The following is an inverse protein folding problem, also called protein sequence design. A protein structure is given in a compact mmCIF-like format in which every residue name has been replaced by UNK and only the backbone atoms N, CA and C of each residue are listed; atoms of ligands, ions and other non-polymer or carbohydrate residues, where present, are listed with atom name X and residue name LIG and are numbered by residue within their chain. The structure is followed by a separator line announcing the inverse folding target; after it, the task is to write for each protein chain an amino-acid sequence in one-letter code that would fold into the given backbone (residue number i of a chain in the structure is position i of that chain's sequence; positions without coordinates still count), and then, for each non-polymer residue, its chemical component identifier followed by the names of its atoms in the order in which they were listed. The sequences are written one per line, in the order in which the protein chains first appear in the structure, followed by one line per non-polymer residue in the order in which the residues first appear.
data_IF_969632210896
#
_entry.id   IF_969632210896
#
_cell.length_a   1.000
_cell.length_b   1.000
_cell.length_c   1.000
_cell.angle_alpha   90.00
_cell.angle_beta   90.00
_cell.angle_gamma   90.00
#
_symmetry.space_group_name_H-M   'P 1'
#
loop_
_entity.id
_entity.type
_entity.pdbx_description
1 polymer ?
#
# COMPACT_ATOMS: atom_id res chain seq x y z
N UNK A 1 3.08 -2.43 -15.72
CA UNK A 1 1.48 -1.66 -16.06
C UNK A 1 0.55 -2.92 -16.24
N UNK A 2 1.35 -4.40 -16.89
CA UNK A 2 0.67 -5.45 -17.35
C UNK A 2 -0.87 -5.31 -16.38
N UNK A 3 -0.13 -6.02 -14.91
CA UNK A 3 -1.37 -5.82 -13.93
C UNK A 3 -2.26 -4.56 -13.68
N UNK A 4 -1.60 -3.40 -13.50
CA UNK A 4 -2.56 -2.56 -13.46
C UNK A 4 -3.26 -1.93 -14.32
N UNK A 5 -3.11 -1.43 -16.02
CA UNK A 5 -3.45 -2.02 -16.80
C UNK A 5 -5.13 -2.81 -16.95
N UNK A 6 -4.60 -3.85 -16.60
CA UNK A 6 -5.90 -4.96 -16.27
C UNK A 6 -6.86 -4.59 -15.39
N UNK A 7 -6.46 -3.70 -14.24
CA UNK A 7 -7.90 -3.60 -12.99
C UNK A 7 -8.23 -2.08 -13.01
N UNK A 8 -7.32 -1.06 -13.70
CA UNK A 8 -8.11 -0.03 -13.84
C UNK A 8 -8.59 0.74 -14.68
N UNK A 9 -10.12 1.37 -14.50
CA UNK A 9 -11.13 1.54 -15.24
C UNK A 9 -11.79 -0.15 -15.66
N UNK A 10 -11.31 -1.44 -15.11
CA UNK A 10 -12.01 -2.50 -14.97
C UNK A 10 -13.27 -2.69 -14.55
N UNK A 11 -14.89 -2.84 -14.91
CA UNK A 11 -15.91 -2.99 -14.01
C UNK A 11 -15.93 -4.05 -13.03
N UNK A 12 -15.01 -5.26 -13.18
CA UNK A 12 -14.87 -6.08 -12.08
C UNK A 12 -13.45 -5.92 -11.54
N UNK A 13 -12.83 -5.53 -10.99
CA UNK A 13 -11.33 -5.01 -10.29
C UNK A 13 -11.05 -6.28 -9.91
N UNK A 14 -12.14 -7.09 -8.87
CA UNK A 14 -12.10 -7.91 -8.11
C UNK A 14 -11.85 -9.20 -9.02
N UNK A 15 -12.36 -9.43 -10.08
CA UNK A 15 -12.65 -10.45 -10.86
C UNK A 15 -11.25 -10.23 -11.70
N UNK A 16 -10.34 -9.06 -11.75
CA UNK A 16 -9.25 -9.09 -12.72
C UNK A 16 -8.30 -9.60 -11.95
N UNK A 17 -8.23 -9.17 -10.66
CA UNK A 17 -7.36 -9.69 -9.33
C UNK A 17 -7.21 -11.09 -9.54
N UNK A 18 -8.43 -11.69 -9.22
CA UNK A 18 -8.61 -13.28 -9.19
C UNK A 18 -8.42 -13.80 -10.41
N UNK A 19 -8.52 -13.75 -11.50
CA UNK A 19 -7.79 -13.66 -12.96
C UNK A 19 -6.47 -13.93 -12.78
N UNK A 20 -5.49 -13.02 -12.45
CA UNK A 20 -4.13 -12.53 -12.23
C UNK A 20 -3.62 -13.60 -10.96
N UNK A 21 -4.25 -13.64 -10.11
CA UNK A 21 -3.66 -14.44 -9.18
C UNK A 21 -3.80 -15.82 -9.48
N UNK A 22 -5.19 -16.81 -10.19
CA UNK A 22 -5.21 -17.51 -10.60
C UNK A 22 -3.93 -18.33 -11.63
N UNK A 23 -3.98 -17.14 -12.41
CA UNK A 23 -3.55 -17.86 -13.73
C UNK A 23 -1.88 -17.66 -12.97
N UNK A 24 -0.99 -17.26 -11.72
CA UNK A 24 0.20 -17.06 -11.32
C UNK A 24 0.13 -18.55 -10.23
N UNK A 25 -1.20 -19.21 -10.11
CA UNK A 25 -1.12 -20.29 -9.40
C UNK A 25 -1.14 -20.02 -7.63
N UNK A 26 -1.36 -19.07 -7.44
CA UNK A 26 -1.34 -18.52 -6.51
C UNK A 26 -2.89 -19.15 -5.25
N UNK A 27 -2.40 -19.32 -4.23
CA UNK A 27 -3.62 -20.23 -3.48
C UNK A 27 -4.31 -18.91 -2.98
N UNK A 28 -5.43 -18.33 -2.91
CA UNK A 28 -6.14 -17.01 -1.87
C UNK A 28 -7.51 -17.43 -1.63
N UNK A 29 -8.11 -16.90 -0.85
CA UNK A 29 -9.48 -16.79 -0.31
C UNK A 29 -9.98 -15.82 -0.54
N UNK A 30 -10.87 -15.53 -0.70
CA UNK A 30 -11.97 -14.35 -1.31
C UNK A 30 -12.75 -14.43 0.61
N UNK A 31 -12.59 -13.33 1.29
CA UNK A 31 -13.12 -13.31 2.68
C UNK A 31 -14.41 -12.41 2.20
N UNK A 32 -15.55 -13.34 2.65
CA UNK A 32 -16.63 -12.56 1.96
C UNK A 32 -17.63 -12.50 3.15
N UNK A 33 -17.98 -11.22 3.36
CA UNK A 33 -18.31 -10.35 4.60
C UNK A 33 -19.88 -9.83 3.93
N UNK A 34 -21.14 -9.04 4.84
CA UNK A 34 -21.99 -8.94 4.51
C UNK A 34 -21.96 -7.56 3.74
N UNK A 35 -21.12 -6.80 3.88
CA UNK A 35 -20.79 -5.34 3.21
C UNK A 35 -19.42 -5.18 2.63
N UNK A 36 -18.77 -6.51 2.67
CA UNK A 36 -17.74 -6.18 1.74
C UNK A 36 -17.10 -7.33 1.33
N UNK A 37 -15.69 -7.50 0.77
CA UNK A 37 -14.96 -8.85 0.31
C UNK A 37 -13.74 -8.68 0.43
N UNK A 38 -13.12 -8.85 0.72
CA UNK A 38 -11.39 -8.85 0.23
C UNK A 38 -10.43 -10.07 0.04
N UNK A 39 -9.34 -10.05 -0.62
CA UNK A 39 -8.96 -11.36 -1.60
C UNK A 39 -7.70 -11.51 -0.36
N UNK A 40 -7.62 -12.51 -0.02
CA UNK A 40 -6.16 -12.56 0.91
C UNK A 40 -5.29 -13.65 0.25
N UNK A 41 -3.88 -13.25 -0.47
CA UNK A 41 -2.88 -14.69 -0.23
C UNK A 41 -2.30 -14.74 0.85
N UNK A 42 -2.10 -16.13 1.43
CA UNK A 42 -1.38 -15.98 2.80
C UNK A 42 -0.14 -17.08 2.98
N UNK A 43 0.93 -16.52 3.38
CA UNK A 43 1.93 -17.08 2.87
C UNK A 43 2.84 -17.39 4.48
N UNK A 44 2.55 -19.28 4.52
CA UNK A 44 2.88 -19.91 6.37
C UNK A 44 2.48 -18.98 7.47
N UNK A 45 0.88 -19.31 7.41
CA UNK A 45 0.18 -18.62 8.20
C UNK A 45 0.44 -18.54 9.45
N UNK A 46 0.49 -17.74 10.33
CA UNK A 46 1.37 -18.07 12.00
C UNK A 46 -0.12 -17.03 12.82
N UNK A 47 0.50 -17.25 14.13
CA UNK A 47 -0.21 -16.09 15.15
C UNK A 47 0.07 -14.99 14.75
N UNK A 48 1.16 -14.77 14.39
CA UNK A 48 1.81 -13.24 13.97
C UNK A 48 2.59 -12.99 12.81
N UNK A 49 1.67 -12.59 11.64
CA UNK A 49 1.51 -12.51 10.54
C UNK A 49 1.80 -11.03 10.25
N UNK A 50 2.81 -10.42 9.04
CA UNK A 50 3.07 -9.08 8.64
C UNK A 50 1.31 -8.47 7.72
N UNK A 51 0.81 -7.71 7.62
CA UNK A 51 0.10 -7.89 6.55
C UNK A 51 0.82 -6.73 5.79
N UNK A 52 0.29 -6.96 4.09
CA UNK A 52 0.78 -6.16 3.06
C UNK A 52 -0.39 -5.51 2.30
N UNK A 53 -1.19 -4.54 2.25
CA UNK A 53 -2.42 -4.37 1.81
C UNK A 53 -2.17 -3.59 0.74
N UNK A 54 -2.83 -3.43 -0.20
CA UNK A 54 -3.89 -2.41 -1.09
C UNK A 54 -5.07 -2.49 -1.30
N UNK A 55 -6.11 -1.18 -1.10
CA UNK A 55 -7.90 -1.59 -2.06
C UNK A 55 -7.49 -1.58 -3.22
N UNK A 56 -8.70 -2.41 -3.15
CA UNK A 56 -9.18 -2.62 -4.51
C UNK A 56 -10.06 -2.36 -5.25
N UNK A 57 -11.11 -1.53 -4.41
CA UNK A 57 -12.38 -0.62 -5.00
C UNK A 57 -11.50 0.88 -5.78
N UNK A 58 -12.09 1.25 -6.18
CA UNK A 58 -11.86 3.14 -6.53
C UNK A 58 -13.01 4.25 -6.21
N UNK A 59 -12.69 4.85 -6.38
CA UNK A 59 -13.50 6.62 -5.92
C UNK A 59 -14.35 6.23 -7.20
N UNK A 60 -15.57 6.58 -6.93
CA UNK A 60 -16.74 6.93 -8.07
C UNK A 60 -16.53 7.79 -9.17
N UNK A 61 -16.84 6.92 -10.07
CA UNK A 61 -16.57 7.57 -11.69
C UNK A 61 -14.77 7.75 -12.01
N UNK A 62 -14.26 7.08 -11.29
CA UNK A 62 -12.76 6.84 -11.51
C UNK A 62 -12.48 6.27 -11.90
N UNK A 63 -10.93 5.60 -13.12
CA UNK A 63 -10.60 4.89 -13.32
C UNK A 63 -9.61 4.19 -12.27
N UNK A 64 -9.67 4.89 -11.28
CA UNK A 64 -9.17 4.01 -9.54
C UNK A 64 -7.56 3.65 -10.40
N UNK A 65 -6.94 4.20 -11.24
CA UNK A 65 -5.38 3.83 -11.64
C UNK A 65 -4.51 3.83 -10.81
N UNK A 66 -4.47 4.95 -10.33
CA UNK A 66 -2.99 5.25 -9.52
C UNK A 66 -3.75 5.30 -7.56
N UNK A 67 -5.01 5.34 -7.84
CA UNK A 67 -5.76 4.94 -6.26
C UNK A 67 -6.87 3.66 -6.59
N UNK A 68 -6.78 2.60 -6.54
CA UNK A 68 -5.30 2.08 -6.17
C UNK A 68 -4.81 0.67 -6.95
N UNK A 69 -5.57 0.74 -7.80
CA UNK A 69 -4.97 -0.60 -8.81
C UNK A 69 -3.22 -0.26 -9.24
N UNK A 70 -2.68 1.01 -8.68
CA UNK A 70 -1.25 0.58 -8.53
C UNK A 70 -0.55 -0.29 -7.76
N UNK A 71 -0.96 0.33 -6.44
CA UNK A 71 -0.59 -0.66 -4.92
C UNK A 71 -1.21 -2.46 -5.46
N UNK A 72 -2.28 -2.28 -5.88
CA UNK A 72 -2.72 -3.97 -6.27
C UNK A 72 -1.34 -4.44 -7.05
N UNK A 73 -1.30 -3.37 -8.20
CA UNK A 73 -0.01 -3.71 -8.93
C UNK A 73 1.10 -4.24 -8.20
N UNK A 74 1.50 -3.93 -7.41
CA UNK A 74 2.57 -3.97 -6.42
C UNK A 74 2.89 -5.19 -5.64
N UNK A 75 1.38 -5.38 -4.90
CA UNK A 75 1.27 -7.01 -4.25
C UNK A 75 1.12 -8.05 -5.34
N UNK A 76 0.47 -7.74 -6.65
CA UNK A 76 0.84 -8.78 -7.02
C UNK A 76 2.38 -9.06 -8.57
N UNK A 77 2.72 -8.33 -7.69
CA UNK A 77 4.49 -8.46 -8.48
C UNK A 77 4.93 -8.86 -7.40
N UNK A 78 5.00 -8.67 -5.98
CA UNK A 78 5.53 -9.20 -4.48
C UNK A 78 5.34 -10.67 -4.79
N UNK A 79 4.08 -10.93 -4.57
CA UNK A 79 3.34 -12.39 -4.61
C UNK A 79 3.67 -13.05 -5.56
N UNK A 80 3.72 -12.90 -7.15
CA UNK A 80 4.50 -13.44 -8.13
C UNK A 80 6.23 -13.72 -7.55
N UNK A 81 6.73 -12.93 -6.97
CA UNK A 81 8.26 -13.35 -6.95
C UNK A 81 8.26 -14.52 -5.62
N UNK A 82 7.58 -14.26 -4.26
CA UNK A 82 7.59 -14.91 -3.50
C UNK A 82 7.26 -16.66 -3.78
N UNK A 83 6.44 -16.91 -4.73
CA UNK A 83 5.72 -17.75 -5.10
C UNK A 83 6.89 -18.57 -6.12
N UNK A 84 7.96 -17.76 -6.90
CA UNK A 84 8.97 -18.31 -7.12
C UNK A 84 9.86 -18.92 -5.91
N UNK A 85 10.34 -18.29 -5.19
CA UNK A 85 10.96 -18.88 -4.01
C UNK A 85 10.43 -19.82 -3.12
N UNK A 86 10.96 -20.96 -3.17
CA UNK A 86 10.92 -22.36 -2.56
C UNK A 86 11.03 -22.25 -0.92
N UNK A 87 12.18 -21.32 -0.55
CA UNK A 87 12.66 -21.27 0.85
C UNK A 87 12.13 -20.22 1.43
N UNK A 88 10.88 -19.50 1.22
CA UNK A 88 10.17 -18.60 1.86
C UNK A 88 9.63 -19.23 3.05
N UNK A 89 9.85 -18.41 4.06
CA UNK A 89 9.40 -19.01 5.36
C UNK A 89 8.70 -17.95 6.37
N UNK A 90 8.58 -16.74 6.01
CA UNK A 90 8.09 -15.71 6.62
C UNK A 90 6.32 -15.46 6.33
N UNK A 91 6.06 -15.63 7.83
CA UNK A 91 4.67 -15.23 7.82
C UNK A 91 3.42 -14.24 7.45
N UNK A 92 3.09 -13.75 6.38
CA UNK A 92 2.66 -12.46 5.72
C UNK A 92 1.29 -12.73 4.77
N UNK A 93 0.54 -12.05 5.25
CA UNK A 93 -0.85 -11.91 4.54
C UNK A 93 -0.68 -10.63 3.44
N UNK A 94 -0.94 -11.33 1.89
CA UNK A 94 -0.94 -10.03 0.83
C UNK A 94 -2.87 -9.90 0.92
N UNK A 95 -3.21 -8.49 1.21
CA UNK A 95 -4.32 -8.45 1.34
C UNK A 95 -5.04 -7.26 0.46
N UNK A 96 -6.38 -7.77 -0.45
CA UNK A 96 -6.74 -6.50 -1.57
C UNK A 96 -7.84 -6.32 -0.44
N UNK A 97 -7.75 -5.24 -0.23
CA UNK A 97 -9.31 -4.67 0.51
C UNK A 97 -10.19 -3.94 -0.46
N UNK A 98 -11.79 -4.13 0.08
CA UNK A 98 -12.64 -4.06 -0.44
C UNK A 98 -12.77 -2.40 0.53
N UNK A 99 -13.64 -1.85 -0.48
CA UNK A 99 -14.54 -0.45 0.30
C UNK A 99 -13.40 0.47 1.14
N UNK A 100 -12.37 0.67 0.86
CA UNK A 100 -11.51 1.53 1.95
C UNK A 100 -12.13 3.06 1.26
N UNK A 101 -12.68 3.22 0.17
CA UNK A 101 -13.09 4.63 -0.22
C UNK A 101 -14.51 4.86 0.52
N UNK A 102 -15.05 3.80 1.15
CA UNK A 102 -15.96 3.95 1.90
C UNK A 102 -15.77 4.23 3.61
N UNK A 103 -14.39 4.45 3.71
CA UNK A 103 -13.88 4.65 5.38
C UNK A 103 -13.46 3.15 5.54
N UNK A 104 -12.35 2.36 4.83
CA UNK A 104 -11.82 1.06 5.17
C UNK A 104 -12.75 -0.36 5.56
N UNK A 105 -13.76 -0.19 5.21
CA UNK A 105 -14.54 -1.47 5.88
C UNK A 105 -13.61 -2.62 5.59
N UNK A 106 -13.06 -3.09 4.43
CA UNK A 106 -12.30 -4.43 4.29
C UNK A 106 -11.59 -4.28 5.07
N UNK A 107 -10.17 -3.17 5.56
CA UNK A 107 -9.22 -3.16 6.62
C UNK A 107 -10.21 -3.59 7.94
N UNK A 108 -11.18 -3.05 8.55
CA UNK A 108 -12.00 -3.37 9.45
C UNK A 108 -12.11 -4.93 9.59
N UNK A 109 -12.92 -5.37 9.03
CA UNK A 109 -13.34 -6.48 8.56
C UNK A 109 -11.87 -7.87 8.71
N UNK A 110 -10.98 -7.39 8.12
CA UNK A 110 -9.99 -8.54 8.19
C UNK A 110 -9.30 -8.58 9.36
N UNK A 111 -9.10 -7.59 9.88
CA UNK A 111 -8.84 -6.87 11.81
C UNK A 111 -9.56 -8.03 12.06
N UNK A 112 -11.19 -7.72 12.31
CA UNK A 112 -12.02 -8.75 13.29
C UNK A 112 -12.07 -10.49 12.87
N UNK A 113 -11.64 -10.24 11.78
CA UNK A 113 -11.50 -12.13 11.16
C UNK A 113 -10.78 -12.60 11.73
N UNK A 114 -9.54 -11.84 11.38
CA UNK A 114 -8.13 -12.55 12.45
C UNK A 114 -7.67 -12.68 13.41
N UNK A 115 -8.09 -11.47 14.00
CA UNK A 115 -7.86 -10.91 15.49
C UNK A 115 -6.40 -9.84 15.66
N UNK A 116 -6.72 -8.88 16.11
CA UNK A 116 -5.31 -7.90 16.01
C UNK A 116 -4.14 -8.49 16.82
N UNK A 117 -4.78 -9.17 17.70
CA UNK A 117 -3.19 -10.08 17.94
C UNK A 117 -2.19 -10.91 17.36
N UNK A 118 -3.01 -11.26 16.27
CA UNK A 118 -1.99 -11.94 14.83
C UNK A 118 -1.69 -11.33 13.90
N UNK A 119 -1.63 -10.14 14.22
CA UNK A 119 -1.09 -9.25 12.87
C UNK A 119 0.07 -8.50 13.99
N UNK A 120 1.05 -8.84 13.59
CA UNK A 120 2.53 -7.91 13.50
C UNK A 120 2.40 -6.51 13.79
N UNK A 121 2.47 -6.23 12.41
CA UNK A 121 2.51 -5.18 11.81
C UNK A 121 1.34 -4.98 10.29
N UNK A 122 1.11 -3.69 9.70
CA UNK A 122 0.80 -3.45 8.60
C UNK A 122 1.63 -2.61 7.10
N UNK A 123 1.92 -3.10 6.13
CA UNK A 123 2.40 -1.80 5.23
C UNK A 123 1.14 -1.95 4.16
N UNK A 124 0.41 -0.57 4.40
CA UNK A 124 -0.72 -0.12 2.88
C UNK A 124 0.10 0.25 2.07
N UNK A 125 -0.02 -0.19 0.88
CA UNK A 125 0.50 0.00 -0.62
C UNK A 125 -0.54 0.75 -1.33
N UNK A 126 -0.37 2.36 -1.37
CA UNK A 126 -1.28 3.43 -1.70
C UNK A 126 -0.37 4.39 -2.63
N UNK A 127 -1.51 4.44 -4.44
CA UNK A 127 -0.39 5.64 -4.77
C UNK A 127 0.61 5.18 -5.38
N UNK A 128 0.95 4.25 -5.85
CA UNK A 128 2.45 3.62 -5.77
C UNK A 128 2.35 3.64 -7.73
N UNK A 129 2.22 4.15 -8.54
CA UNK A 129 2.25 4.54 -10.08
C UNK A 129 2.55 5.68 -10.22
N UNK A 130 2.80 6.87 -9.65
CA UNK A 130 3.53 8.07 -9.93
C UNK A 130 4.61 8.62 -9.38
N UNK A 131 5.35 9.46 -10.10
CA UNK A 131 6.55 9.86 -9.85
C UNK A 131 7.72 8.69 -9.72
N UNK A 132 8.88 8.97 -8.84
CA UNK A 132 10.60 8.32 -8.77
C UNK A 132 11.00 8.53 -7.78
N UNK A 133 10.04 8.78 -6.27
CA UNK A 133 10.33 8.73 -5.15
C UNK A 133 9.57 7.66 -4.69
N UNK A 134 10.20 6.64 -3.58
CA UNK A 134 9.42 5.60 -2.67
C UNK A 134 9.55 7.06 -1.61
N UNK A 135 8.21 6.83 -0.96
CA UNK A 135 7.95 7.48 0.14
C UNK A 135 7.46 6.07 1.25
N UNK A 136 7.66 5.99 2.23
CA UNK A 136 7.19 5.86 3.42
C UNK A 136 7.08 6.34 4.85
N UNK A 137 5.73 6.11 5.49
CA UNK A 137 5.53 6.95 6.45
C UNK A 137 6.09 6.40 7.76
N UNK A 138 6.74 7.30 8.01
CA UNK A 138 8.14 6.92 9.81
C UNK A 138 7.41 7.06 10.91
N UNK A 139 6.44 6.85 10.92
CA UNK A 139 5.28 6.68 12.36
C UNK A 139 5.55 6.07 13.51
N UNK A 140 6.53 4.91 13.32
CA UNK A 140 6.91 3.96 14.11
C UNK A 140 8.67 3.84 13.91
N UNK A 141 9.82 3.54 14.97
CA UNK A 141 10.65 3.39 15.03
C UNK A 141 11.38 2.80 13.84
N UNK A 142 12.13 3.08 12.98
CA UNK A 142 12.89 2.15 12.04
C UNK A 142 13.32 0.96 12.45
N UNK A 143 13.66 0.79 13.33
CA UNK A 143 14.34 -0.73 14.32
C UNK A 143 13.23 -1.50 14.31
N UNK A 144 11.89 -1.58 14.09
CA UNK A 144 10.83 -2.42 14.72
C UNK A 144 10.74 -3.10 14.35
N UNK A 145 11.24 -4.94 14.79
CA UNK A 145 11.69 -5.82 14.24
C UNK A 145 10.06 -6.50 13.38
N UNK A 146 8.53 -5.65 14.16
CA UNK A 146 7.57 -6.37 13.67
C UNK A 146 7.48 -6.23 12.20
N UNK A 147 8.29 -5.46 11.33
CA UNK A 147 8.38 -5.17 9.83
C UNK A 147 9.32 -5.95 9.09
N UNK A 148 10.06 -7.04 10.07
CA UNK A 148 11.00 -8.13 9.16
C UNK A 148 12.15 -7.35 8.87
N UNK A 149 12.53 -6.26 8.90
CA UNK A 149 13.42 -5.54 8.27
C UNK A 149 13.28 -5.00 7.03
N UNK A 150 11.87 -4.31 6.34
CA UNK A 150 11.30 -3.42 5.78
C UNK A 150 12.01 -2.28 6.28
N UNK A 151 11.90 -2.10 7.46
CA UNK A 151 12.79 -0.79 7.75
C UNK A 151 13.97 -0.86 8.04
N UNK A 152 14.90 -1.61 7.75
CA UNK A 152 16.47 -1.41 7.67
C UNK A 152 17.41 -0.43 6.54
N UNK A 153 17.69 0.20 7.60
CA UNK A 153 18.47 1.52 6.93
C UNK A 153 19.20 1.12 5.61
N UNK A 154 20.20 -0.14 5.50
CA UNK A 154 20.39 -0.67 4.51
C UNK A 154 19.92 -0.74 3.26
N UNK A 155 18.54 -1.35 3.81
CA UNK A 155 17.81 -1.65 2.42
C UNK A 155 16.91 0.13 1.84
N UNK A 156 16.68 0.97 2.78
CA UNK A 156 15.67 2.13 2.56
C UNK A 156 17.18 2.66 1.99
N UNK A 157 18.51 2.75 1.92
CA UNK A 157 19.55 3.54 1.43
C UNK A 157 19.62 2.85 -0.05
N UNK A 158 19.70 1.71 0.08
CA UNK A 158 19.68 1.06 -1.71
C UNK A 158 18.66 0.95 -2.44
N UNK A 159 17.13 1.15 -1.87
CA UNK A 159 16.22 1.84 -2.56
C UNK A 159 15.87 3.05 -2.42
N UNK A 160 16.73 3.81 -1.64
CA UNK A 160 16.46 5.44 -1.73
C UNK A 160 15.81 5.80 -1.45
N UNK A 161 14.32 5.01 -0.81
CA UNK A 161 13.57 5.76 0.34
C UNK A 161 13.35 6.69 0.76
N UNK A 162 12.29 7.44 0.87
CA UNK A 162 12.20 8.94 1.92
C UNK A 162 11.40 8.58 3.05
N UNK A 163 11.39 8.92 4.02
CA UNK A 163 10.97 9.12 5.36
C UNK A 163 10.57 10.48 5.52
N UNK A 164 8.91 11.03 5.08
CA UNK A 164 8.55 12.07 5.02
C UNK A 164 7.90 12.74 6.54
N UNK A 165 8.17 11.18 7.55
CA UNK A 165 6.92 11.61 8.04
C UNK A 165 5.33 11.55 8.46
N UNK A 166 5.00 11.95 7.40
CA UNK A 166 3.81 12.20 7.33
C UNK A 166 3.31 11.59 5.64
N UNK A 167 2.11 10.76 5.44
CA UNK A 167 1.54 10.92 4.23
C UNK A 167 0.58 11.09 4.58
N UNK A 168 -0.78 10.76 3.22
CA UNK A 168 -2.35 10.91 3.78
C UNK A 168 -2.54 9.63 4.40
N UNK A 169 -3.48 9.31 4.97
CA UNK A 169 -3.81 8.28 5.57
C UNK A 169 -4.62 7.31 4.71
N UNK A 170 -5.04 6.35 4.35
CA UNK A 170 -5.44 4.67 4.32
C UNK A 170 -6.01 4.12 4.94
N UNK A 171 -5.74 2.26 4.20
CA UNK A 171 -6.29 1.57 5.33
C UNK A 171 -5.20 1.29 6.26
N UNK A 172 -4.25 1.91 6.23
CA UNK A 172 -3.30 2.16 7.63
C UNK A 172 -3.36 2.77 9.11
N UNK A 173 -4.60 3.55 8.52
CA UNK A 173 -5.14 4.03 9.96
C UNK A 173 -5.82 3.63 10.50
N UNK A 174 -7.08 2.51 9.73
CA UNK A 174 -7.93 1.61 10.31
C UNK A 174 -6.68 0.55 11.43
N UNK A 175 -6.23 0.20 10.81
CA UNK A 175 -4.65 -0.79 11.51
C UNK A 175 -4.20 0.16 13.38
N UNK A 176 -3.75 1.43 12.53
CA UNK A 176 -3.32 2.01 14.05
C UNK A 176 -3.91 2.53 14.98
N UNK A 177 -5.77 2.78 14.59
CA UNK A 177 -6.88 2.69 15.87
C UNK A 177 -6.90 0.91 16.56
N UNK A 178 -6.84 0.23 15.46
CA UNK A 178 -6.70 -0.65 16.27
C UNK A 178 -5.50 -1.20 17.20
N UNK A 179 -4.46 -0.28 17.35
CA UNK A 179 -3.22 -0.22 17.79
C UNK A 179 -2.31 -1.74 17.16
N UNK A 180 -2.34 -1.26 15.84
CA UNK A 180 -1.43 -2.56 15.06
C UNK A 180 -0.63 -1.19 14.62
N UNK A 181 1.09 -1.66 14.73
CA UNK A 181 1.85 -1.01 14.15
C UNK A 181 1.70 -1.14 12.26
N UNK A 182 1.37 0.28 11.76
CA UNK A 182 1.36 0.65 10.39
C UNK A 182 1.94 1.60 9.72
N UNK A 183 2.54 1.00 8.84
CA UNK A 183 2.97 2.33 7.77
C UNK A 183 2.51 2.11 6.58
N UNK A 184 2.25 3.64 5.35
CA UNK A 184 1.83 3.59 4.40
C UNK A 184 3.27 3.67 3.10
N UNK A 185 3.43 3.02 2.30
CA UNK A 185 4.24 3.51 1.01
C UNK A 185 3.47 3.76 0.01
N UNK A 186 3.90 4.76 -0.89
CA UNK A 186 3.56 5.30 -1.92
C UNK A 186 4.88 5.78 -3.05
N UNK A 187 4.32 6.33 -4.07
CA UNK A 187 5.44 7.13 -4.99
C UNK A 187 4.68 8.49 -5.41
N UNK A 188 6.06 9.19 -5.37
CA UNK A 188 5.55 10.81 -5.64
C UNK A 188 6.99 11.36 -6.68
N UNK A 189 6.31 13.11 -7.13
CA UNK A 189 7.31 14.06 -7.61
C UNK A 189 8.49 13.99 -6.08
N UNK A 190 9.28 14.44 -6.06
CA UNK A 190 10.33 15.05 -5.74
C UNK A 190 9.70 16.47 -5.33
N UNK A 191 9.14 17.12 -5.29
CA UNK A 191 8.61 18.38 -4.51
C UNK A 191 7.42 17.66 -3.45
N UNK A 192 6.54 16.71 -3.64
CA UNK A 192 5.95 15.90 -2.57
C UNK A 192 6.88 15.44 -1.37
N UNK A 193 8.06 14.86 -1.59
CA UNK A 193 8.79 13.89 -0.82
C UNK A 193 9.22 15.85 -0.01
N UNK A 194 9.19 17.52 -0.21
CA UNK A 194 9.45 17.88 0.86
C UNK A 194 8.38 18.95 1.54
N UNK A 195 7.15 19.11 0.50
CA UNK A 195 5.93 19.32 1.07
C UNK A 195 5.18 18.01 2.72
N UNK A 196 5.62 16.79 1.81
CA UNK A 196 5.18 16.65 3.18
C UNK A 196 6.13 16.04 4.20
N UNK A 197 7.61 16.35 4.42
CA UNK A 197 8.55 16.21 4.97
C UNK A 197 7.98 17.65 6.23
N UNK A 198 7.63 19.02 5.30
CA UNK A 198 7.35 20.17 6.02
C UNK A 198 5.99 19.82 7.15
N UNK A 199 4.98 19.08 6.63
CA UNK A 199 3.82 18.63 7.21
C UNK A 199 4.33 17.34 8.39
N UNK A 200 5.35 16.74 7.87
CA UNK A 200 5.52 15.96 9.02
C UNK A 200 6.05 16.40 10.59
N UNK A 201 7.29 17.26 10.05
CA UNK A 201 7.81 18.02 10.80
C UNK A 201 6.45 18.70 11.77
N UNK A 202 5.93 19.58 10.88
CA UNK A 202 5.30 20.37 11.95
C UNK A 202 4.25 19.55 12.59
N UNK A 203 3.47 17.93 12.57
CA UNK A 203 2.32 17.61 12.91
C UNK A 203 3.51 16.57 14.21
N UNK A 204 4.86 16.27 13.89
CA UNK A 204 5.91 16.19 14.94
C UNK A 204 6.33 16.85 16.27
N UNK A 205 5.94 18.18 16.27
CA UNK A 205 6.35 19.47 16.75
C UNK A 205 5.12 20.09 17.18
N UNK A 206 4.41 19.67 16.67
CA UNK A 206 2.65 20.26 18.00
C UNK A 206 2.22 22.12 16.80
N UNK A 207 2.63 21.75 15.28
CA UNK A 207 2.78 23.33 15.21
C UNK A 207 1.08 23.07 14.52
N UNK A 208 0.96 24.08 14.06
CA UNK A 208 -0.31 24.07 12.94
C UNK A 208 -0.08 23.46 11.73
N UNK A 209 -1.66 23.81 11.15
CA UNK A 209 -1.05 23.23 9.43
C UNK A 209 -1.52 24.52 9.05
N UNK A 210 -1.55 25.09 8.17
CA UNK A 210 -1.81 26.54 7.65
C UNK A 210 -2.72 26.05 6.34
N UNK A 211 -3.01 27.54 6.44
CA UNK A 211 -3.85 27.21 4.73
C UNK A 211 -2.99 27.24 3.74
N UNK A 212 -1.57 27.90 4.11
CA UNK A 212 -0.35 27.85 3.00
C UNK A 212 -0.09 26.05 2.85
N UNK A 213 -0.21 25.61 3.73
CA UNK A 213 -0.05 24.15 4.09
C UNK A 213 -0.70 23.46 3.05
N UNK A 214 -1.78 23.72 3.23
CA UNK A 214 -3.01 22.83 2.45
C UNK A 214 -2.49 22.89 1.04
N UNK A 215 -2.90 24.18 0.33
CA UNK A 215 -2.37 24.82 -0.06
C UNK A 215 -1.31 24.17 -1.26
N UNK A 216 -0.08 24.11 -0.66
CA UNK A 216 0.85 23.22 -1.19
C UNK A 216 0.64 22.19 -1.38
N UNK A 217 -0.20 21.42 -0.32
CA UNK A 217 -0.39 19.44 -0.28
C UNK A 217 -1.06 19.72 -1.76
N UNK A 218 -2.42 20.26 -1.98
CA UNK A 218 -3.39 19.82 -2.92
C UNK A 218 -2.91 20.65 -4.41
N UNK A 219 -1.77 21.38 -4.43
CA UNK A 219 -1.26 21.60 -5.75
C UNK A 219 -0.42 20.52 -6.07
N UNK A 220 -0.11 19.41 -5.84
CA UNK A 220 0.78 18.06 -5.93
C UNK A 220 0.44 17.63 -7.05
N UNK A 221 1.41 17.29 -7.86
CA UNK A 221 0.75 15.82 -9.07
C UNK A 221 0.25 14.77 -8.92
N UNK A 222 0.52 14.51 -7.93
CA UNK A 222 0.76 12.95 -6.89
C UNK A 222 -1.00 13.24 -6.32
N UNK A 223 -1.15 14.43 -5.77
CA UNK A 223 -2.82 14.54 -5.22
C UNK A 223 -3.71 14.52 -5.99
N UNK A 224 -3.34 14.77 -7.25
CA UNK A 224 -4.42 14.90 -8.50
C UNK A 224 -4.60 13.35 -9.31
N UNK A 225 -3.76 12.40 -8.87
CA UNK A 225 -3.65 11.00 -9.42
C UNK A 225 -4.51 10.51 -8.27
N UNK A 226 -5.51 10.82 -7.31
CA UNK A 226 -6.16 10.04 -6.34
C UNK A 226 -7.58 10.46 -6.29
N UNK A 227 -8.38 9.71 -6.20
CA UNK A 227 -10.13 10.42 -5.93
C UNK A 227 -10.36 11.20 -6.58
N UNK A 228 -10.01 10.59 -7.79
CA UNK A 228 -10.90 11.06 -9.36
C UNK A 228 -10.17 12.22 -9.77
N UNK A 229 -8.83 12.72 -9.32
CA UNK A 229 -8.36 13.61 -9.82
C UNK A 229 -8.09 13.41 -11.86
N UNK A 230 -7.69 14.59 -12.11
CA UNK A 230 -7.90 14.51 -13.56
C UNK A 230 -6.79 13.49 -14.41
N UNK A 231 -5.73 13.21 -13.19
CA UNK A 231 -4.47 12.24 -13.62
C UNK A 231 -4.84 10.90 -12.93
N UNK A 232 -5.64 10.27 -12.31
CA UNK A 232 -6.15 9.26 -12.01
C UNK A 232 -6.44 7.88 -13.12
N UNK A 233 -5.66 8.38 -14.11
CA UNK A 233 -5.72 7.43 -15.44
C UNK A 233 -4.51 6.40 -15.85
N UNK A 234 -4.83 5.64 -16.55
CA UNK A 234 -2.93 4.66 -16.92
C UNK A 234 -2.50 5.24 -17.62
N UNK A 235 -2.42 6.54 -18.40
CA UNK A 235 -1.94 7.38 -19.52
C UNK A 235 -0.86 8.07 -18.61
N UNK A 236 -0.98 8.52 -17.44
CA UNK A 236 -0.44 9.42 -16.52
C UNK A 236 0.46 8.54 -15.60
N UNK A 237 0.35 7.01 -15.52
CA UNK A 237 1.39 6.58 -14.80
C UNK A 237 2.47 5.38 -15.78
N UNK A 238 3.20 5.06 -14.57
CA UNK A 238 4.64 4.68 -14.79
C UNK A 238 4.47 3.02 -14.44
N UNK A 239 4.52 1.82 -15.03
CA UNK A 239 5.24 0.91 -14.32
C UNK A 239 6.42 0.80 -13.98
N UNK A 240 7.23 1.50 -13.63
CA UNK A 240 8.69 1.64 -13.37
C UNK A 240 8.69 1.93 -11.87
N UNK A 241 7.58 3.07 -11.38
CA UNK A 241 6.98 3.28 -10.27
C UNK A 241 7.15 2.47 -9.69
N UNK A 242 5.55 1.50 -10.01
CA UNK A 242 5.23 0.30 -9.37
C UNK A 242 6.09 -1.02 -9.23
N UNK A 243 6.98 -0.99 -10.21
CA UNK A 243 7.76 -1.55 -9.83
C UNK A 243 9.30 -1.77 -9.03
N UNK A 244 9.54 -0.31 -8.80
CA UNK A 244 10.32 0.59 -7.47
C UNK A 244 10.08 0.10 -5.99
N UNK A 245 8.71 -0.06 -5.93
CA UNK A 245 8.00 -0.28 -4.73
C UNK A 245 7.90 -1.69 -4.55
N UNK A 246 7.66 -2.35 -5.56
CA UNK A 246 7.75 -3.96 -5.57
C UNK A 246 8.69 -5.06 -5.49
N UNK A 247 9.83 -3.94 -5.97
CA UNK A 247 11.38 -4.36 -5.28
C UNK A 247 11.90 -4.12 -4.31
N UNK A 248 11.14 -3.06 -3.66
CA UNK A 248 11.76 -2.54 -2.38
C UNK A 248 11.25 -3.56 -1.46
N UNK A 249 9.97 -3.86 -1.65
CA UNK A 249 8.90 -4.75 -0.12
C UNK A 249 9.46 -6.34 -0.61
N UNK A 250 9.95 -7.00 -2.06
CA UNK A 250 10.18 -7.59 -2.33
C UNK A 250 11.97 -8.30 -1.60
N UNK A 251 12.61 -7.27 -1.67
CA UNK A 251 13.95 -7.35 -1.27
C UNK A 251 13.83 -7.68 0.43
N UNK A 252 13.27 -6.91 1.41
CA UNK A 252 12.85 -6.79 2.25
C UNK A 252 12.26 -7.65 2.57
N UNK A 253 11.27 -8.95 1.84
CA UNK A 253 10.75 -9.47 2.50
C UNK A 253 11.97 -11.15 2.25
N UNK A 254 12.55 -11.10 1.23
CA UNK A 254 13.68 -12.25 0.82
C UNK A 254 15.01 -12.20 1.63
N UNK A 255 15.42 -10.95 1.99
CA UNK A 255 16.85 -10.63 2.38
C UNK A 255 17.02 -10.46 3.79
N UNK A 256 16.01 -10.48 4.44
CA UNK A 256 16.46 -9.86 6.00
C UNK A 256 15.88 -11.51 6.74
#
# INVERSE_FOLDING_TARGET
MEYMSKIAGSSDRKGSIIAILSQMGANFTVQQFEDVENIVVSFNPSNKRLVIGAHWDAYEGSDGANDNASGCSVLLHVVEAILAESAFSKSVDFVFFGEEEKGGIGASRYIESVGKENISAMVNADVCGFGDNILLSDKWNVSNPLFFGLMDESLLTKHKVKLPGFLPQGDDCIFEWGGIPSVSICTAERNAVTVFSEIGHKISTDQPITEQDQVALMSLEVVKTMHGGEFDNISYLSGAAVKMVADYLTDGLLNV
#
